data_IF_454198380485
#
_entry.id   IF_454198380485
#
_cell.length_a   1.000
_cell.length_b   1.000
_cell.length_c   1.000
_cell.angle_alpha   90.00
_cell.angle_beta   90.00
_cell.angle_gamma   90.00
#
_symmetry.space_group_name_H-M   'P 1'
#
loop_
_entity.id
_entity.type
_entity.pdbx_description
1 polymer ?
#
# COMPACT_ATOMS: atom_id res chain seq x y z
N UNK A 1 -8.20 13.21 -17.37
CA UNK A 1 -7.51 13.10 -16.07
C UNK A 1 -8.35 14.13 -15.26
N UNK A 2 -8.71 13.65 -14.32
CA UNK A 2 -10.03 14.41 -13.15
C UNK A 2 -8.57 15.12 -12.23
N UNK A 3 -8.81 16.41 -12.34
CA UNK A 3 -8.05 16.91 -11.70
C UNK A 3 -7.63 16.65 -10.83
N UNK A 4 -7.67 16.12 -9.53
CA UNK A 4 -7.49 15.46 -7.93
C UNK A 4 -6.20 15.40 -7.99
N UNK A 5 -4.84 16.06 -7.48
CA UNK A 5 -3.91 15.86 -7.22
C UNK A 5 -3.46 16.23 -5.50
N UNK A 6 -2.46 15.86 -5.06
CA UNK A 6 -2.05 15.76 -3.50
C UNK A 6 -0.71 14.76 -3.38
N UNK A 7 -0.70 14.81 -1.86
CA UNK A 7 0.40 14.12 -1.64
C UNK A 7 -0.22 13.20 -0.07
N UNK A 8 0.15 12.13 -0.45
CA UNK A 8 -0.37 11.57 1.09
C UNK A 8 0.08 11.71 1.84
N UNK A 9 0.92 12.43 2.38
CA UNK A 9 2.22 12.63 3.71
C UNK A 9 0.56 12.81 4.91
N UNK A 10 -0.57 13.83 3.83
CA UNK A 10 -2.06 13.88 4.60
C UNK A 10 -2.44 13.07 5.74
N UNK A 11 -2.59 11.53 5.46
CA UNK A 11 -2.77 10.62 6.33
C UNK A 11 -1.69 10.31 7.11
N UNK A 12 -0.15 10.60 7.13
CA UNK A 12 1.10 10.23 8.54
C UNK A 12 0.20 9.87 9.72
N UNK A 13 -0.52 10.71 10.33
CA UNK A 13 -1.33 10.91 11.75
C UNK A 13 -2.71 10.20 11.56
N UNK A 14 -2.89 9.13 10.41
CA UNK A 14 -4.36 8.93 11.32
C UNK A 14 -4.94 7.49 11.65
N UNK A 15 -4.57 7.68 12.70
CA UNK A 15 -4.23 5.78 13.16
C UNK A 15 -5.69 4.98 13.03
N UNK A 16 -6.93 5.74 13.01
CA UNK A 16 -8.28 5.14 12.98
C UNK A 16 -8.38 4.90 10.79
N UNK A 17 -7.44 5.38 10.04
CA UNK A 17 -8.24 5.21 9.18
C UNK A 17 -7.92 3.78 8.57
N UNK A 18 -9.24 2.90 7.93
CA UNK A 18 -9.58 2.00 7.48
C UNK A 18 -9.88 1.69 5.74
N UNK A 19 -10.19 2.69 5.53
CA UNK A 19 -10.17 2.70 3.40
C UNK A 19 -9.30 3.95 3.00
N UNK A 20 -8.60 3.37 2.32
CA UNK A 20 -8.29 4.48 1.04
C UNK A 20 -8.26 4.10 0.08
N UNK A 21 -8.70 4.45 -0.83
CA UNK A 21 -9.06 4.65 -2.16
C UNK A 21 -9.17 5.55 -3.38
N UNK A 22 -7.33 5.71 -3.92
CA UNK A 22 -7.03 7.16 -4.56
C UNK A 22 -6.42 6.70 -6.13
N UNK A 23 -6.74 5.76 -6.30
CA UNK A 23 -6.59 4.60 -7.66
C UNK A 23 -6.26 5.55 -8.83
N UNK A 24 -5.61 5.94 -9.49
CA UNK A 24 -5.64 5.97 -11.04
C UNK A 24 -5.82 7.78 -11.19
N UNK A 25 -5.17 8.56 -10.24
CA UNK A 25 -5.01 9.84 -9.87
C UNK A 25 -3.54 10.44 -9.90
N UNK A 26 -3.67 11.59 -9.55
CA UNK A 26 -2.32 12.31 -10.12
C UNK A 26 -1.81 12.23 -8.37
N UNK A 27 -1.71 11.37 -7.85
CA UNK A 27 -1.19 11.38 -6.32
C UNK A 27 0.20 10.88 -6.40
N UNK A 28 0.79 11.69 -4.78
CA UNK A 28 2.46 11.12 -5.10
C UNK A 28 2.37 11.20 -3.25
N UNK A 29 3.68 10.27 -3.13
CA UNK A 29 4.65 10.43 -2.00
C UNK A 29 5.27 9.40 -0.94
N UNK A 30 5.11 9.14 -0.13
CA UNK A 30 6.22 7.85 0.02
C UNK A 30 4.74 6.83 1.46
N UNK A 31 4.83 5.71 0.84
CA UNK A 31 3.75 4.93 1.42
C UNK A 31 4.04 4.43 2.68
N UNK A 32 5.39 5.03 3.41
CA UNK A 32 5.96 4.84 4.45
C UNK A 32 4.72 5.90 5.69
N UNK A 33 4.11 6.77 5.20
CA UNK A 33 3.13 7.92 5.88
C UNK A 33 1.75 6.44 7.23
N UNK A 34 1.70 5.18 5.89
CA UNK A 34 0.73 4.24 6.99
C UNK A 34 1.19 4.00 7.99
N UNK A 35 2.75 4.13 8.47
CA UNK A 35 3.38 3.13 10.29
C UNK A 35 2.32 2.70 11.29
N UNK A 36 1.23 4.29 11.37
CA UNK A 36 0.27 4.12 11.88
C UNK A 36 -0.89 3.69 12.02
N UNK A 37 -1.16 3.16 10.81
CA UNK A 37 -2.73 3.36 10.67
C UNK A 37 -2.80 1.45 10.66
N UNK A 38 -2.75 1.05 11.66
CA UNK A 38 -3.23 -0.35 12.43
C UNK A 38 -4.39 -0.81 12.35
N UNK A 39 -5.49 -0.11 11.53
CA UNK A 39 -7.17 -0.76 11.53
C UNK A 39 -7.12 -0.49 9.88
N UNK A 40 -6.29 -0.18 8.73
CA UNK A 40 -6.47 -0.16 7.57
C UNK A 40 -6.88 -1.33 7.32
N UNK A 41 -7.91 -1.37 5.96
CA UNK A 41 -8.34 -3.12 5.96
C UNK A 41 -8.06 -2.81 4.26
N UNK A 42 -8.11 -2.04 3.53
CA UNK A 42 -8.53 -1.31 2.06
C UNK A 42 -7.56 -0.32 1.90
N UNK A 43 -6.38 -0.72 0.86
CA UNK A 43 -5.74 0.57 0.10
C UNK A 43 -5.22 0.04 -0.88
N UNK A 44 -6.13 1.02 -1.83
CA UNK A 44 -5.45 1.00 -3.27
C UNK A 44 -5.38 2.85 -3.83
N UNK A 45 -3.53 2.36 -4.02
CA UNK A 45 -3.19 3.42 -4.44
C UNK A 45 -2.08 3.03 -6.39
N UNK A 46 -2.90 2.33 -6.73
CA UNK A 46 -2.55 1.84 -8.18
C UNK A 46 -2.73 2.87 -8.73
N UNK A 47 -1.52 2.93 -9.93
CA UNK A 47 -1.37 3.99 -11.08
C UNK A 47 -1.39 5.41 -10.28
N UNK A 48 -1.00 5.41 -9.40
CA UNK A 48 -0.23 6.85 -8.77
C UNK A 48 1.03 6.74 -8.71
N UNK A 49 1.54 8.21 -8.71
CA UNK A 49 3.28 8.21 -8.88
C UNK A 49 3.63 8.02 -6.54
N UNK A 50 3.24 6.89 -6.47
CA UNK A 50 3.57 6.47 -5.05
C UNK A 50 4.98 5.61 -5.10
N UNK A 51 5.66 5.87 -3.50
CA UNK A 51 7.22 5.47 -3.67
C UNK A 51 7.23 4.44 -2.46
N UNK A 52 8.34 4.25 -2.27
CA UNK A 52 8.92 3.68 -1.18
C UNK A 52 8.51 2.14 -0.54
N UNK A 53 9.29 2.09 0.78
CA UNK A 53 9.27 0.64 1.09
C UNK A 53 7.91 -0.34 1.35
N UNK A 54 7.93 -1.37 1.16
CA UNK A 54 5.90 -2.27 1.28
C UNK A 54 6.52 -2.44 2.63
N UNK A 55 7.62 -2.99 3.21
CA UNK A 55 7.76 -3.04 5.04
C UNK A 55 6.59 -2.20 6.13
N UNK A 56 6.50 -1.18 5.46
CA UNK A 56 5.20 -0.40 6.31
C UNK A 56 4.07 -1.16 6.89
N UNK A 57 4.02 -2.57 5.95
CA UNK A 57 2.39 -3.30 6.23
C UNK A 57 2.76 -4.65 7.43
N UNK A 58 4.06 -4.57 8.08
CA UNK A 58 4.03 -4.60 9.15
C UNK A 58 3.21 -4.88 10.04
N UNK A 59 3.11 -3.63 10.29
CA UNK A 59 2.38 -2.44 11.52
C UNK A 59 0.36 -2.83 10.99
N UNK A 60 -0.10 -3.38 9.55
CA UNK A 60 -1.49 -3.22 9.21
C UNK A 60 -1.96 -4.85 9.18
N UNK A 61 -1.43 -5.42 10.15
CA UNK A 61 -2.27 -6.74 10.47
C UNK A 61 -3.82 -7.35 10.31
N UNK A 62 -4.44 -5.99 9.88
CA UNK A 62 -5.90 -5.96 9.50
C UNK A 62 -5.98 -5.94 8.25
N UNK A 63 -5.10 -5.83 7.41
CA UNK A 63 -4.85 -5.24 5.85
C UNK A 63 -5.88 -6.68 4.96
N UNK A 64 -6.08 -6.58 4.39
CA UNK A 64 -7.53 -7.16 3.75
C UNK A 64 -7.50 -6.90 1.81
N UNK A 65 -7.31 -6.15 1.51
CA UNK A 65 -7.35 -5.61 0.27
C UNK A 65 -6.05 -4.58 -0.22
N UNK A 66 -5.19 -4.81 -1.44
CA UNK A 66 -4.27 -4.00 -1.40
C UNK A 66 -4.00 -3.77 -2.93
N UNK A 67 -4.35 -2.62 -3.10
CA UNK A 67 -3.91 -2.48 -4.69
C UNK A 67 -2.52 -1.40 -5.10
N UNK A 68 -1.29 -1.34 -5.73
CA UNK A 68 -0.08 -0.88 -5.81
C UNK A 68 0.25 -1.02 -7.45
N UNK A 69 -0.45 -1.47 -7.87
CA UNK A 69 -0.24 -1.54 -9.89
C UNK A 69 0.24 -0.46 -10.23
N UNK A 70 0.95 -0.25 -11.02
CA UNK A 70 2.09 0.42 -11.72
C UNK A 70 2.48 1.99 -10.93
N UNK A 71 3.36 1.09 -9.59
CA UNK A 71 3.91 2.08 -9.02
C UNK A 71 4.95 2.24 -8.57
N UNK A 72 6.18 3.06 -7.92
CA UNK A 72 7.36 2.68 -7.71
C UNK A 72 7.85 2.27 -6.11
N UNK A 73 7.03 1.41 -5.50
CA UNK A 73 7.11 0.87 -4.04
C UNK A 73 7.69 -0.39 -4.38
N UNK A 74 8.87 -0.08 -3.40
CA UNK A 74 9.92 -1.21 -3.26
C UNK A 74 10.11 -1.86 -2.37
N UNK A 75 10.58 -3.58 -1.86
CA UNK A 75 10.68 -4.28 -0.86
C UNK A 75 10.55 -5.82 -0.90
N UNK A 76 10.42 -6.00 0.28
CA UNK A 76 10.04 -7.65 -0.40
C UNK A 76 8.91 -8.47 0.31
N UNK A 77 8.50 -9.23 -0.51
CA UNK A 77 6.79 -10.13 0.03
C UNK A 77 7.10 -10.50 0.94
N UNK A 78 8.15 -11.00 1.46
CA UNK A 78 7.58 -11.45 2.60
C UNK A 78 7.34 -11.10 3.67
N UNK A 79 7.05 -9.49 3.63
CA UNK A 79 6.39 -8.38 4.76
C UNK A 79 4.57 -9.08 4.73
N UNK A 80 4.23 -9.71 4.02
CA UNK A 80 2.94 -10.17 4.16
C UNK A 80 2.42 -10.81 4.87
N UNK A 81 3.18 -11.98 5.23
CA UNK A 81 3.22 -12.98 6.80
C UNK A 81 2.76 -11.87 7.69
N UNK A 82 2.87 -10.64 7.68
CA UNK A 82 2.11 -10.13 8.82
C UNK A 82 0.65 -9.36 8.53
N UNK A 83 -0.37 -10.02 7.67
CA UNK A 83 -0.89 -9.05 6.78
C UNK A 83 -1.98 -10.36 6.44
N UNK A 84 -2.34 -11.70 7.71
CA UNK A 84 -2.97 -12.62 7.24
C UNK A 84 -4.30 -13.11 6.71
N UNK A 85 -4.96 -11.97 6.42
CA UNK A 85 -6.11 -11.98 5.99
C UNK A 85 -5.97 -11.38 4.44
N UNK A 86 -5.20 -10.70 4.10
CA UNK A 86 -4.45 -10.22 2.66
C UNK A 86 -5.08 -11.37 1.40
N UNK A 87 -6.18 -10.52 0.97
CA UNK A 87 -6.61 -11.68 0.16
C UNK A 87 -6.16 -11.65 -1.68
N UNK A 88 -5.31 -11.98 -2.43
CA UNK A 88 -4.90 -11.42 -3.61
C UNK A 88 -4.64 -10.01 -3.96
N UNK A 89 -3.70 -9.83 -3.48
CA UNK A 89 -2.97 -8.40 -3.58
C UNK A 89 -2.75 -8.24 -4.95
N UNK A 90 -3.25 -6.85 -5.80
CA UNK A 90 -2.56 -6.54 -7.45
C UNK A 90 -1.25 -5.46 -6.62
N UNK A 91 0.03 -6.47 -7.12
CA UNK A 91 1.75 -6.32 -7.05
C UNK A 91 2.53 -5.76 -8.53
N UNK A 92 1.71 -6.13 -9.41
CA UNK A 92 2.31 -5.59 -10.81
C UNK A 92 2.67 -4.67 -10.99
N UNK A 93 3.91 -4.72 -11.81
CA UNK A 93 4.44 -3.54 -12.66
C UNK A 93 4.99 -2.21 -10.91
N UNK A 94 5.55 -3.01 -9.90
CA UNK A 94 6.04 -2.74 -9.15
C UNK A 94 7.78 -3.21 -8.90
N UNK A 95 8.24 -2.38 -7.82
CA UNK A 95 9.92 -3.07 -7.66
C UNK A 95 9.90 -3.63 -6.88
N UNK A 96 9.14 -4.72 -6.64
CA UNK A 96 9.19 -5.68 -5.50
C UNK A 96 9.96 -7.02 -6.01
N UNK A 97 10.54 -7.59 -4.46
CA UNK A 97 11.05 -8.56 -4.49
C UNK A 97 10.96 -9.80 -3.64
N UNK A 98 11.63 -10.77 -3.62
CA UNK A 98 11.20 -12.24 -2.49
C UNK A 98 10.49 -12.86 -3.13
N UNK A 99 10.43 -13.87 -2.41
CA UNK A 99 9.70 -15.64 -2.79
C UNK A 99 8.24 -15.57 -2.79
N UNK A 100 7.72 -16.03 -3.29
CA UNK A 100 6.16 -16.34 -4.03
C UNK A 100 5.18 -17.30 -3.32
N UNK A 101 6.24 -18.18 -2.34
CA UNK A 101 5.54 -19.12 -1.02
C UNK A 101 5.03 -18.09 -0.16
N UNK A 102 5.11 -16.81 0.29
CA UNK A 102 4.66 -16.14 0.93
C UNK A 102 3.21 -16.03 1.00
N UNK A 103 2.96 -16.53 -0.50
CA UNK A 103 0.81 -16.25 -0.80
C UNK A 103 0.14 -18.24 -0.94
N UNK A 104 1.42 -19.27 -0.23
CA UNK A 104 0.73 -20.33 -0.34
C UNK A 104 0.62 -21.02 1.25
#
# INVERSE_FOLDING_TARGET
SIGITGDIRVFENTPNLLTLELQTLSITGDISVFHNSAKLVTLHLDRCDITGNIGVFQNTPNLEELHLDVTCVDGDIAVFQFTPSLQDPSIWETDLTGDIEVFT
#
